data_IF_686552434811
#
_entry.id   IF_686552434811
#
_cell.length_a   1.000
_cell.length_b   1.000
_cell.length_c   1.000
_cell.angle_alpha   90.00
_cell.angle_beta   90.00
_cell.angle_gamma   90.00
#
_symmetry.space_group_name_H-M   'P 1'
#
loop_
_entity.id
_entity.type
_entity.pdbx_description
1 polymer ?
#
# COMPACT_ATOMS: atom_id res chain seq x y z
N UNK A 1 5.41 0.08 7.80
CA UNK A 1 4.84 -0.81 7.83
C UNK A 1 4.64 -1.79 6.29
N UNK A 2 4.45 -2.52 6.38
CA UNK A 2 4.47 -3.85 5.08
C UNK A 2 3.27 -4.37 5.09
N UNK A 3 2.35 -3.69 3.79
CA UNK A 3 1.49 -4.12 3.10
C UNK A 3 0.72 -5.23 3.28
N UNK A 4 1.45 -6.13 3.19
CA UNK A 4 1.00 -7.76 2.69
C UNK A 4 0.93 -7.70 1.30
N UNK A 5 1.00 -7.12 0.27
CA UNK A 5 0.56 -7.10 -0.99
C UNK A 5 0.93 -8.34 -1.65
N UNK A 6 1.27 -8.97 -1.55
CA UNK A 6 2.33 -10.36 -1.96
C UNK A 6 1.68 -11.32 -1.59
N UNK A 7 0.54 -11.23 -0.35
CA UNK A 7 0.35 -12.52 -0.14
C UNK A 7 -1.59 -12.65 -1.03
N UNK A 8 -1.51 -13.95 -1.14
CA UNK A 8 -2.64 -14.27 -2.01
C UNK A 8 -4.08 -14.32 -1.17
N UNK A 9 -3.39 -14.58 -0.13
CA UNK A 9 -4.43 -14.42 1.39
C UNK A 9 -4.98 -12.79 1.58
N UNK A 10 -4.78 -12.10 0.78
CA UNK A 10 -5.51 -10.89 1.47
C UNK A 10 -6.01 -10.30 -0.31
N UNK A 11 -7.13 -9.60 0.31
CA UNK A 11 -7.89 -9.08 -0.82
C UNK A 11 -7.53 -7.51 -0.93
N UNK A 12 -7.35 -6.99 -1.88
CA UNK A 12 -6.73 -5.65 -2.77
C UNK A 12 -7.63 -4.71 -1.19
N UNK A 13 -8.62 -4.72 -1.13
CA UNK A 13 -9.20 -3.72 -0.25
C UNK A 13 -8.44 -3.98 1.39
N UNK A 14 -8.32 -5.73 1.72
CA UNK A 14 -7.41 -5.64 3.53
C UNK A 14 -5.79 -4.40 3.13
N UNK A 15 -5.26 -4.68 2.04
CA UNK A 15 -3.73 -3.62 1.79
C UNK A 15 -3.99 -2.38 2.04
N UNK A 16 -5.35 -2.16 1.24
CA UNK A 16 -5.01 -0.33 1.20
C UNK A 16 -6.10 -0.21 2.86
N UNK A 17 -6.61 -1.36 3.16
CA UNK A 17 -6.88 -0.86 4.81
C UNK A 17 -5.69 -1.29 5.56
N UNK A 18 -5.02 -1.80 5.41
CA UNK A 18 -3.21 -1.76 6.41
C UNK A 18 -2.77 -0.09 6.51
N UNK A 19 -2.42 0.24 4.94
CA UNK A 19 -2.00 1.52 4.80
C UNK A 19 -2.94 2.39 5.34
N UNK A 20 -4.31 2.64 5.70
CA UNK A 20 -5.10 3.84 6.08
C UNK A 20 -5.10 4.15 7.42
N UNK A 21 -4.85 2.04 7.66
CA UNK A 21 -4.82 1.89 9.63
C UNK A 21 -3.43 2.42 9.93
N UNK A 22 -2.45 2.14 9.64
CA UNK A 22 -1.27 1.72 10.33
C UNK A 22 -0.20 3.16 9.62
N UNK A 23 -0.72 3.70 8.60
CA UNK A 23 0.20 4.77 8.19
C UNK A 23 0.02 6.03 9.13
N UNK A 24 1.20 6.67 9.57
CA UNK A 24 1.42 7.92 10.42
C UNK A 24 2.96 8.27 9.92
N UNK A 25 2.96 9.30 10.41
CA UNK A 25 3.98 10.58 10.62
C UNK A 25 5.26 10.21 10.60
N UNK A 26 6.28 9.86 9.26
CA UNK A 26 7.40 9.40 9.16
C UNK A 26 7.55 7.92 9.17
N UNK A 27 6.63 7.76 7.96
CA UNK A 27 6.05 5.74 7.83
C UNK A 27 7.05 5.57 6.94
N UNK A 28 7.81 4.79 6.85
CA UNK A 28 8.32 3.76 5.58
C UNK A 28 6.88 3.07 5.11
N UNK A 29 6.45 2.83 4.14
CA UNK A 29 5.29 2.16 3.68
C UNK A 29 6.09 1.02 2.52
N UNK A 30 6.11 -0.19 2.97
CA UNK A 30 6.63 -0.96 1.47
C UNK A 30 5.53 -1.95 1.04
N UNK A 31 5.37 -1.61 -0.28
CA UNK A 31 5.24 -2.57 -1.27
C UNK A 31 6.23 -3.74 -2.20
N UNK A 32 5.78 -4.20 -2.98
CA UNK A 32 6.24 -5.59 -3.59
C UNK A 32 6.44 -5.32 -4.70
N UNK A 33 7.40 -4.63 -5.50
CA UNK A 33 7.19 -4.47 -7.17
C UNK A 33 7.51 -6.13 -7.67
N UNK A 34 6.73 -7.12 -7.10
CA UNK A 34 6.67 -8.09 -7.98
C UNK A 34 5.62 -9.00 -8.94
N UNK A 35 5.89 -9.34 -9.40
CA UNK A 35 5.17 -10.78 -10.48
C UNK A 35 4.20 -11.12 -9.47
N UNK A 36 4.11 -11.67 -8.77
CA UNK A 36 3.29 -12.36 -7.90
C UNK A 36 2.78 -11.30 -6.76
N UNK A 37 2.84 -9.91 -6.93
CA UNK A 37 1.80 -8.81 -6.33
C UNK A 37 0.98 -7.96 -7.39
N UNK A 38 1.82 -8.31 -8.30
CA UNK A 38 1.32 -7.91 -9.42
C UNK A 38 -0.16 -8.39 -9.94
N UNK A 39 -0.06 -10.00 -10.54
CA UNK A 39 -0.57 -11.20 -10.71
C UNK A 39 -2.03 -11.27 -10.01
N UNK A 40 -1.75 -10.90 -8.21
CA UNK A 40 -2.39 -11.44 -7.46
C UNK A 40 -3.52 -10.06 -7.74
N UNK A 41 -3.72 -8.96 -8.22
CA UNK A 41 -4.07 -7.51 -8.55
C UNK A 41 -3.93 -7.38 -7.13
N UNK A 42 -3.38 -6.94 -6.08
CA UNK A 42 -3.27 -6.22 -5.01
C UNK A 42 -2.25 -5.32 -5.00
N UNK A 43 -1.70 -5.06 -5.69
CA UNK A 43 -0.66 -3.65 -6.09
C UNK A 43 -1.65 -3.28 -6.92
N UNK A 44 -1.70 -3.58 -8.25
CA UNK A 44 -2.30 -2.66 -9.29
C UNK A 44 -4.06 -2.15 -8.90
N UNK A 45 -4.40 -2.66 -7.43
CA UNK A 45 -5.59 -2.08 -6.88
C UNK A 45 -4.64 -0.90 -5.51
N UNK A 46 -4.59 -1.80 -4.88
CA UNK A 46 -3.90 -0.52 -3.72
C UNK A 46 -3.03 0.18 -3.90
N UNK A 47 -2.13 0.16 -4.58
CA UNK A 47 -1.05 1.46 -4.91
C UNK A 47 -1.22 2.74 -5.12
N UNK A 48 -2.29 2.67 -5.71
CA UNK A 48 -2.73 3.92 -6.68
C UNK A 48 -3.55 4.55 -5.48
N UNK A 49 -4.67 3.95 -4.81
CA UNK A 49 -5.02 4.19 -3.73
C UNK A 49 -4.77 4.53 -2.75
N UNK A 50 -3.77 3.61 -2.19
CA UNK A 50 -2.98 4.48 -0.94
C UNK A 50 -2.35 5.63 -1.79
N UNK A 51 -1.69 6.18 -3.07
CA UNK A 51 -1.34 7.30 -2.88
C UNK A 51 -1.93 8.16 -2.54
N UNK A 52 -3.58 8.39 -3.31
CA UNK A 52 -4.00 9.33 -3.74
C UNK A 52 -4.53 9.59 -2.02
N UNK A 53 -5.20 8.70 -1.23
CA UNK A 53 -5.30 8.36 0.26
C UNK A 53 -4.53 9.07 1.13
N UNK A 54 -3.36 8.94 0.94
CA UNK A 54 -2.02 9.37 1.74
C UNK A 54 -2.17 11.36 1.37
N UNK A 55 -2.07 11.13 0.00
CA UNK A 55 -1.84 13.05 -0.21
C UNK A 55 -3.72 13.56 0.12
N UNK A 56 -4.77 13.22 -0.09
CA UNK A 56 -6.09 13.61 0.81
C UNK A 56 -5.83 13.79 2.14
N UNK A 57 -5.29 13.03 2.86
CA UNK A 57 -4.63 13.27 4.63
C UNK A 57 -3.57 14.20 4.84
N UNK A 58 -2.68 14.69 3.30
CA UNK A 58 -1.72 15.57 3.40
C UNK A 58 -0.18 15.08 4.28
N UNK A 59 -0.35 13.91 3.69
CA UNK A 59 1.22 13.33 3.73
C UNK A 59 1.96 13.70 2.36
N UNK A 60 3.48 13.67 2.46
CA UNK A 60 4.30 14.40 1.27
C UNK A 60 4.85 13.00 1.78
N UNK A 61 5.22 12.52 0.37
CA UNK A 61 6.53 11.20 0.47
C UNK A 61 7.65 11.90 -0.07
N UNK A 62 8.64 11.55 0.58
CA UNK A 62 10.25 11.41 0.39
C UNK A 62 10.78 10.40 -0.25
N UNK A 63 12.03 10.70 -0.93
CA UNK A 63 13.12 9.20 -0.82
C UNK A 63 13.41 9.26 -0.14
N UNK A 64 13.69 7.65 0.33
CA UNK A 64 14.50 7.37 1.27
C UNK A 64 16.25 7.33 0.61
#
# INVERSE_FOLDING_TARGET
LVTRDYSKRMRPEQVLNNVKRYARNSSIITFHDSLKSWNNGNLQYALPRSIEFLKEEGYEFKVL
#
